data_IF_387867920042
#
_entry.id   IF_387867920042
#
_cell.length_a   1.000
_cell.length_b   1.000
_cell.length_c   1.000
_cell.angle_alpha   90.00
_cell.angle_beta   90.00
_cell.angle_gamma   90.00
#
_symmetry.space_group_name_H-M   'P 1'
#
loop_
_entity.id
_entity.type
_entity.pdbx_description
1 polymer ?
#
# COMPACT_ATOMS: atom_id res chain seq x y z
N UNK A 1 -16.19 -5.15 -0.68
CA UNK A 1 -15.94 -6.16 -1.47
C UNK A 1 -13.85 -5.75 -1.12
N UNK A 2 -12.95 -6.84 -0.79
CA UNK A 2 -11.68 -6.51 -0.60
C UNK A 2 -11.04 -6.70 -2.41
N UNK A 3 -10.86 -5.98 -2.73
CA UNK A 3 -9.68 -6.69 -4.15
C UNK A 3 -8.78 -7.30 -3.49
N UNK A 4 -8.48 -8.41 -4.35
CA UNK A 4 -7.44 -9.68 -3.91
C UNK A 4 -6.29 -9.06 -4.83
N UNK A 5 -4.83 -9.01 -4.02
CA UNK A 5 -3.46 -9.04 -4.97
C UNK A 5 -3.52 -10.30 -5.06
N UNK A 6 -2.35 -10.39 -6.10
CA UNK A 6 -2.16 -11.58 -6.13
C UNK A 6 -0.65 -11.44 -5.98
N UNK A 7 0.12 -13.11 -5.58
CA UNK A 7 1.14 -13.33 -4.99
C UNK A 7 2.66 -12.39 -6.14
N UNK A 8 3.28 -11.74 -5.41
CA UNK A 8 4.41 -10.79 -6.65
C UNK A 8 5.20 -11.87 -7.51
N UNK A 9 4.62 -11.32 -8.82
CA UNK A 9 5.53 -12.68 -9.98
C UNK A 9 6.71 -11.76 -10.54
N UNK A 10 7.60 -10.98 -9.65
CA UNK A 10 8.97 -10.36 -9.65
C UNK A 10 9.37 -9.76 -8.10
N UNK A 11 10.27 -9.55 -8.87
CA UNK A 11 11.02 -8.09 -7.33
C UNK A 11 10.33 -7.45 -7.48
N UNK A 12 9.68 -6.54 -6.60
CA UNK A 12 8.82 -5.00 -6.72
C UNK A 12 9.36 -3.88 -6.67
N UNK A 13 10.40 -3.82 -5.75
CA UNK A 13 11.52 -2.72 -4.94
C UNK A 13 10.61 -3.14 -2.96
N UNK A 14 10.28 -1.94 -2.94
CA UNK A 14 10.31 -1.68 -1.50
C UNK A 14 8.60 -0.49 -1.32
N UNK A 15 7.45 -1.23 -0.83
CA UNK A 15 6.20 -0.77 -0.48
C UNK A 15 6.33 0.67 0.58
N UNK A 16 6.54 1.62 0.44
CA UNK A 16 7.27 2.33 1.53
C UNK A 16 5.90 3.46 2.19
N UNK A 17 5.00 3.15 1.54
CA UNK A 17 3.49 4.38 1.66
C UNK A 17 2.42 3.77 1.25
N UNK A 18 1.86 4.65 0.91
CA UNK A 18 -0.40 4.54 0.49
C UNK A 18 -0.02 6.18 -0.17
N UNK A 19 -0.99 5.82 -0.88
CA UNK A 19 -1.69 6.91 -1.17
C UNK A 19 -3.54 6.52 -1.48
N UNK A 20 -4.34 7.67 -1.24
CA UNK A 20 -5.64 7.36 -1.64
C UNK A 20 -5.86 7.98 -3.39
N UNK A 21 -6.92 7.37 -4.11
CA UNK A 21 -7.14 7.99 -5.35
C UNK A 21 -8.62 7.79 -5.78
N UNK A 22 -9.03 9.22 -6.05
CA UNK A 22 -10.23 9.29 -6.53
C UNK A 22 -11.24 8.95 -7.76
N UNK A 23 -10.15 8.39 -8.52
CA UNK A 23 -9.86 7.43 -10.01
C UNK A 23 -9.05 6.22 -9.69
N UNK A 24 -9.17 4.86 -10.67
CA UNK A 24 -8.79 3.89 -10.76
C UNK A 24 -7.59 4.50 -12.25
N UNK A 25 -7.81 5.39 -12.54
CA UNK A 25 -6.91 5.89 -13.69
C UNK A 25 -6.98 7.23 -13.94
N UNK A 26 -5.88 8.39 -13.83
CA UNK A 26 -6.35 9.80 -13.95
C UNK A 26 -6.78 10.32 -12.85
N UNK A 27 -6.50 9.91 -11.82
CA UNK A 27 -6.87 10.36 -10.43
C UNK A 27 -6.52 11.29 -9.95
N UNK A 28 -6.98 12.31 -8.75
CA UNK A 28 -6.14 12.76 -7.85
C UNK A 28 -5.46 12.54 -6.83
N UNK A 29 -4.10 12.24 -6.08
CA UNK A 29 -4.30 11.97 -4.65
C UNK A 29 -4.77 12.85 -3.41
N UNK A 30 -5.80 12.35 -3.04
CA UNK A 30 -5.91 12.81 -2.08
C UNK A 30 -5.12 13.02 -0.33
N UNK A 31 -4.46 12.21 -0.17
CA UNK A 31 -3.75 11.63 1.23
C UNK A 31 -3.29 10.66 0.52
N UNK A 32 -1.80 10.88 1.51
CA UNK A 32 -0.83 9.45 1.52
C UNK A 32 -0.53 9.74 2.49
N UNK A 33 0.39 8.89 2.93
CA UNK A 33 1.32 8.29 4.15
C UNK A 33 2.26 7.76 4.03
N UNK A 34 3.69 8.04 5.13
CA UNK A 34 4.37 6.70 4.94
C UNK A 34 4.30 5.51 6.23
N UNK A 35 4.41 4.36 5.61
CA UNK A 35 4.34 3.35 6.32
C UNK A 35 5.44 3.51 7.46
N UNK A 36 5.09 3.07 8.89
CA UNK A 36 5.88 3.47 9.99
C UNK A 36 7.16 1.74 9.91
N UNK A 37 6.50 0.86 9.15
CA UNK A 37 7.47 -0.30 8.49
C UNK A 37 8.03 -1.04 6.91
N UNK A 38 8.42 0.01 6.14
CA UNK A 38 8.64 -0.57 4.54
C UNK A 38 8.85 -1.93 4.93
N UNK A 39 7.89 -2.26 3.83
CA UNK A 39 8.27 -3.86 3.30
C UNK A 39 8.40 -4.04 1.94
N UNK A 40 10.08 -4.88 1.67
CA UNK A 40 10.20 -5.70 0.56
C UNK A 40 9.28 -6.65 -0.09
N UNK A 41 9.29 -6.23 -1.23
CA UNK A 41 8.54 -7.22 -2.06
C UNK A 41 9.79 -8.08 -3.24
N UNK A 42 9.77 -9.31 -2.91
CA UNK A 42 10.46 -10.22 -3.87
C UNK A 42 9.91 -11.11 -4.29
N UNK A 43 9.82 -11.67 -5.91
CA UNK A 43 9.66 -12.59 -6.70
C UNK A 43 9.05 -13.90 -5.81
N UNK A 44 7.98 -14.28 -6.06
CA UNK A 44 7.45 -15.83 -4.97
C UNK A 44 6.86 -15.37 -3.60
N UNK A 45 6.93 -13.94 -2.59
CA UNK A 45 6.35 -14.02 -1.37
C UNK A 45 5.11 -13.97 -1.48
N UNK A 46 4.64 -14.29 -0.42
CA UNK A 46 2.89 -14.35 -0.55
C UNK A 46 2.62 -13.12 -0.67
N UNK A 47 0.91 -12.60 -1.24
CA UNK A 47 0.28 -11.42 -1.23
C UNK A 47 1.16 -10.47 -0.70
N UNK A 48 1.02 -9.56 -0.82
CA UNK A 48 1.74 -8.24 0.50
C UNK A 48 0.25 -7.86 1.01
N UNK A 49 0.37 -7.90 2.35
CA UNK A 49 -0.66 -8.13 3.53
C UNK A 49 0.03 -6.44 4.24
N UNK A 50 -0.50 -5.96 5.27
CA UNK A 50 -0.28 -5.08 6.33
C UNK A 50 -1.13 -5.25 7.01
N UNK A 51 -1.15 -5.31 8.56
CA UNK A 51 -2.06 -5.69 9.73
C UNK A 51 -2.69 -4.04 10.02
N UNK A 52 -4.16 -4.89 10.47
CA UNK A 52 -4.73 -3.89 11.11
C UNK A 52 -3.55 -2.80 11.98
N UNK A 53 -3.88 -1.31 11.74
CA UNK A 53 -3.22 -0.01 12.58
C UNK A 53 -1.48 0.23 12.23
N UNK A 54 -1.35 -0.96 10.90
CA UNK A 54 -0.14 -0.51 9.75
C UNK A 54 0.17 0.67 9.27
N UNK A 55 -1.03 1.62 9.85
CA UNK A 55 -1.19 2.84 9.08
C UNK A 55 -1.93 3.91 10.28
N UNK A 56 -1.08 4.84 10.38
CA UNK A 56 -1.68 6.23 11.32
C UNK A 56 -1.76 7.66 10.66
N UNK A 57 -3.15 7.47 10.35
CA UNK A 57 -3.92 9.03 9.70
C UNK A 57 -4.41 9.93 10.73
N UNK A 58 -3.54 11.00 10.77
CA UNK A 58 -4.34 11.85 11.84
C UNK A 58 -4.56 13.33 10.50
N UNK A 59 -6.13 13.42 10.94
CA UNK A 59 -6.27 14.96 10.06
C UNK A 59 -6.98 15.63 11.11
N UNK A 60 -6.63 17.00 11.53
CA UNK A 60 -7.38 17.72 12.62
C UNK A 60 -6.46 17.16 13.78
N UNK A 61 -6.21 17.48 14.26
CA UNK A 61 -5.88 17.57 16.19
C UNK A 61 -6.65 17.77 16.93
#
# INVERSE_FOLDING_TARGET
MAIAFGAPSANWGVIAGWTSNDAATAGNAWDWSVLATPKTVNNGDAAPSFPASAMSIQIDA
#
